data_IF_241992837816
#
_entry.id   IF_241992837816
#
_cell.length_a   1.000
_cell.length_b   1.000
_cell.length_c   1.000
_cell.angle_alpha   90.00
_cell.angle_beta   90.00
_cell.angle_gamma   90.00
#
_symmetry.space_group_name_H-M   'P 1'
#
loop_
_entity.id
_entity.type
_entity.pdbx_description
1 polymer ?
#
# COMPACT_ATOMS: atom_id res chain seq x y z
N UNK A 1 -0.96 -4.72 -8.15
CA UNK A 1 0.10 -6.07 -8.18
C UNK A 1 -0.35 -7.21 -7.33
N UNK A 2 0.10 -8.38 -7.65
CA UNK A 2 -0.83 -9.64 -6.64
C UNK A 2 0.90 -9.81 -6.15
N UNK A 3 0.29 -10.20 -4.74
CA UNK A 3 1.35 -10.59 -4.02
C UNK A 3 2.27 -9.66 -2.87
N UNK A 4 2.63 -10.67 -1.56
CA UNK A 4 2.63 -9.41 -1.17
C UNK A 4 3.85 -10.38 0.19
N UNK A 5 4.54 -9.94 0.86
CA UNK A 5 5.52 -10.62 1.90
C UNK A 5 5.03 -10.60 3.27
N UNK A 6 4.10 -9.83 3.32
CA UNK A 6 3.16 -9.61 4.63
C UNK A 6 1.37 -9.80 4.79
N UNK A 7 0.97 -9.98 5.56
CA UNK A 7 -0.26 -10.52 5.68
C UNK A 7 -1.15 -10.03 6.55
N UNK A 8 -0.78 -9.07 7.73
CA UNK A 8 -1.28 -7.71 7.73
C UNK A 8 -2.78 -8.20 8.54
N UNK A 9 -2.47 -9.57 9.46
CA UNK A 9 -3.78 -10.11 9.44
C UNK A 9 -4.37 -9.48 10.97
N UNK A 10 -3.54 -9.09 11.48
CA UNK A 10 -4.33 -8.00 12.97
C UNK A 10 -4.87 -6.75 13.01
N UNK A 11 -4.88 -5.85 11.79
CA UNK A 11 -5.48 -4.61 11.79
C UNK A 11 -6.99 -4.34 11.97
N UNK A 12 -6.81 -3.69 13.19
CA UNK A 12 -8.48 -3.62 13.63
C UNK A 12 -8.93 -4.29 14.66
N UNK A 13 -7.94 -5.64 14.76
CA UNK A 13 -8.47 -6.52 16.06
C UNK A 13 -8.39 -5.88 17.26
N UNK A 14 -8.91 -6.35 18.28
CA UNK A 14 -8.63 -6.23 19.73
C UNK A 14 -8.06 -7.45 20.13
N UNK A 15 -6.92 -7.04 21.04
CA UNK A 15 -6.50 -7.92 21.92
C UNK A 15 -6.48 -9.32 22.39
N UNK A 16 -7.98 -9.22 22.54
CA UNK A 16 -8.50 -10.38 22.93
C UNK A 16 -9.13 -11.30 22.33
N UNK A 17 -9.53 -11.02 20.77
CA UNK A 17 -9.44 -11.76 19.67
C UNK A 17 -8.56 -12.10 18.89
N UNK A 18 -7.16 -12.24 19.45
CA UNK A 18 -6.24 -12.26 19.23
C UNK A 18 -5.25 -13.36 20.05
N UNK A 19 -5.54 -13.29 20.99
CA UNK A 19 -4.54 -14.06 22.22
C UNK A 19 -5.17 -15.37 21.88
N UNK A 20 -4.34 -16.37 21.98
CA UNK A 20 -4.75 -17.96 21.91
C UNK A 20 -4.86 -18.90 20.90
N UNK A 21 -5.18 -17.69 19.79
CA UNK A 21 -4.96 -17.91 18.05
C UNK A 21 -3.94 -17.77 17.16
N UNK A 22 -3.70 -19.42 16.99
CA UNK A 22 -2.07 -19.46 16.27
C UNK A 22 -2.97 -19.34 14.25
N UNK A 23 -3.71 -18.21 14.06
CA UNK A 23 -3.69 -18.18 12.80
C UNK A 23 -2.38 -17.61 12.15
N UNK A 24 -2.41 -17.89 10.63
CA UNK A 24 -1.22 -17.67 9.48
C UNK A 24 -2.29 -16.23 8.51
N UNK A 25 -3.69 -16.42 8.68
CA UNK A 25 -4.38 -15.44 8.16
C UNK A 25 -5.07 -15.01 9.06
N UNK A 26 -6.10 -13.97 8.79
CA UNK A 26 -7.39 -13.03 9.30
C UNK A 26 -8.57 -13.89 8.97
N UNK A 27 -9.00 -14.49 10.50
CA UNK A 27 -10.44 -15.01 10.39
C UNK A 27 -11.46 -14.90 9.52
N UNK A 28 -11.45 -13.91 9.19
CA UNK A 28 -12.23 -13.13 8.24
C UNK A 28 -12.08 -13.64 6.51
N UNK A 29 -10.67 -13.43 6.63
CA UNK A 29 -10.31 -13.74 5.10
C UNK A 29 -10.58 -15.30 4.97
N UNK A 30 -10.40 -16.18 5.88
CA UNK A 30 -9.98 -17.44 6.23
C UNK A 30 -11.80 -18.03 6.20
N UNK A 31 -12.90 -17.28 6.12
CA UNK A 31 -14.34 -17.55 6.14
C UNK A 31 -14.49 -17.26 4.40
N UNK A 32 -13.68 -16.20 3.85
CA UNK A 32 -14.15 -15.81 2.33
C UNK A 32 -13.39 -17.13 1.70
N UNK A 33 -12.41 -17.86 1.60
CA UNK A 33 -10.83 -18.56 1.41
C UNK A 33 -12.03 -19.87 1.21
N UNK A 34 -12.77 -20.39 2.69
CA UNK A 34 -13.89 -21.52 2.75
C UNK A 34 -15.00 -21.50 1.51
N UNK A 35 -15.24 -20.00 1.52
CA UNK A 35 -16.69 -20.30 0.64
C UNK A 35 -15.81 -19.69 -1.13
N UNK A 36 -14.42 -20.20 -1.48
CA UNK A 36 -13.80 -18.72 -2.59
C UNK A 36 -15.05 -19.54 -4.00
N UNK A 37 -15.44 -20.32 -3.91
CA UNK A 37 -15.82 -21.28 -5.34
C UNK A 37 -17.29 -20.20 -5.55
N UNK A 38 -17.51 -19.27 -4.48
CA UNK A 38 -18.79 -18.54 -4.50
C UNK A 38 -18.78 -17.54 -5.55
N UNK A 39 -17.42 -17.05 -5.68
CA UNK A 39 -17.54 -15.51 -5.74
C UNK A 39 -16.37 -16.11 -7.61
N UNK A 40 -17.51 -15.33 -8.52
CA UNK A 40 -16.90 -14.89 -9.96
C UNK A 40 -15.98 -14.21 -10.19
N UNK A 41 -15.55 -13.07 -9.78
CA UNK A 41 -15.09 -11.85 -9.35
C UNK A 41 -14.30 -11.34 -8.08
N UNK A 42 -13.16 -10.80 -8.37
CA UNK A 42 -12.41 -10.46 -6.98
C UNK A 42 -13.61 -9.49 -7.06
N UNK A 43 -14.39 -8.28 -7.46
CA UNK A 43 -15.80 -7.80 -7.20
C UNK A 43 -16.78 -8.28 -6.35
N UNK A 44 -16.81 -9.59 -6.40
CA UNK A 44 -17.77 -9.92 -5.67
C UNK A 44 -17.47 -10.15 -4.60
N UNK A 45 -15.86 -10.35 -4.21
CA UNK A 45 -15.42 -10.33 -2.50
C UNK A 45 -16.31 -9.66 -1.49
N UNK A 46 -16.22 -10.01 -0.09
CA UNK A 46 -17.00 -8.73 1.06
C UNK A 46 -15.87 -8.06 1.18
N UNK A 47 -16.26 -6.99 1.32
CA UNK A 47 -14.82 -6.05 2.39
C UNK A 47 -14.83 -6.51 3.63
N UNK A 48 -13.16 -6.22 4.19
CA UNK A 48 -13.41 -7.35 5.35
C UNK A 48 -12.95 -5.92 6.48
N UNK A 49 -13.65 -5.81 7.47
CA UNK A 49 -13.52 -4.61 8.56
C UNK A 49 -12.02 -4.39 9.56
N UNK A 50 -11.59 -5.99 9.36
CA UNK A 50 -10.32 -5.99 10.38
C UNK A 50 -8.77 -7.14 8.95
N UNK A 51 -8.00 -6.42 9.84
CA UNK A 51 -6.97 -7.24 8.60
C UNK A 51 -6.49 -6.40 7.39
N UNK A 52 -6.00 -7.21 6.48
CA UNK A 52 -5.26 -6.66 5.27
C UNK A 52 -6.73 -5.80 4.09
N UNK A 53 -7.09 -4.69 4.09
CA UNK A 53 -8.34 -4.62 3.10
C UNK A 53 -7.67 -4.78 1.74
N UNK A 54 -6.41 -4.85 1.39
CA UNK A 54 -6.25 -5.16 0.21
C UNK A 54 -6.05 -6.94 -0.22
N UNK A 55 -6.74 -7.58 0.99
CA UNK A 55 -6.62 -9.01 0.86
C UNK A 55 -6.53 -9.83 -0.06
N UNK A 56 -7.30 -9.39 -1.09
CA UNK A 56 -7.60 -10.30 -2.49
C UNK A 56 -6.10 -10.22 -3.09
N UNK A 57 -5.44 -9.50 -2.90
CA UNK A 57 -3.93 -9.81 -3.98
C UNK A 57 -2.66 -9.61 -2.95
N UNK A 58 -2.85 -10.36 -1.59
CA UNK A 58 -2.18 -10.76 -1.08
C UNK A 58 -2.33 -12.37 -0.71
N UNK A 59 -3.07 -13.22 0.05
CA UNK A 59 -3.52 -14.41 0.04
C UNK A 59 -3.30 -15.06 -1.56
N UNK A 60 -2.67 -16.04 -1.71
CA UNK A 60 -2.65 -17.15 -2.88
C UNK A 60 -3.32 -17.82 -3.21
N UNK A 61 -4.67 -18.01 -2.26
CA UNK A 61 -5.76 -18.47 -2.49
C UNK A 61 -6.56 -17.66 -3.63
N UNK A 62 -6.58 -16.39 -3.78
CA UNK A 62 -7.34 -15.29 -5.01
C UNK A 62 -6.19 -15.55 -6.10
N UNK A 63 -5.20 -15.70 -6.54
CA UNK A 63 -4.62 -16.04 -7.90
C UNK A 63 -5.44 -16.21 -8.88
N UNK A 64 -6.82 -17.12 -8.50
CA UNK A 64 -7.48 -17.39 -9.81
C UNK A 64 -8.71 -16.24 -9.76
N UNK A 65 -8.42 -15.16 -9.18
CA UNK A 65 -9.31 -13.68 -9.59
C UNK A 65 -8.25 -13.18 -10.74
N UNK A 66 -6.90 -12.82 -10.88
CA UNK A 66 -5.57 -12.63 -11.08
C UNK A 66 -5.89 -12.55 -12.73
N UNK A 67 -6.33 -11.41 -13.43
CA UNK A 67 -6.41 -11.62 -14.64
C UNK A 67 -4.36 -11.18 -15.02
N UNK A 68 -4.04 -11.67 -16.08
CA UNK A 68 -2.65 -11.66 -16.58
C UNK A 68 -2.62 -11.09 -17.91
N UNK A 69 -2.39 -10.27 -18.24
CA UNK A 69 -2.17 -9.16 -19.13
C UNK A 69 -0.62 -8.77 -19.70
N UNK A 70 -0.41 -8.64 -21.01
CA UNK A 70 0.85 -8.32 -21.51
C UNK A 70 0.88 -6.55 -21.30
N UNK A 71 2.28 -6.13 -21.14
CA UNK A 71 2.65 -4.99 -20.82
C UNK A 71 1.38 -3.48 -22.23
N UNK A 72 1.18 -4.27 -23.56
CA UNK A 72 0.61 -3.82 -24.24
C UNK A 72 -0.95 -3.69 -23.82
N UNK A 73 -1.89 -4.59 -23.58
CA UNK A 73 -3.16 -4.96 -22.76
C UNK A 73 -3.51 -4.00 -21.57
N UNK A 74 -2.14 -3.77 -21.05
CA UNK A 74 -2.24 -3.37 -19.72
C UNK A 74 -2.27 -1.62 -19.81
N UNK A 75 -1.30 -1.53 -20.54
CA UNK A 75 -1.42 0.02 -21.11
C UNK A 75 -2.54 0.54 -21.88
N UNK A 76 -2.94 -0.27 -22.52
CA UNK A 76 -4.47 0.25 -23.36
C UNK A 76 -5.25 -0.19 -22.83
N UNK A 77 -5.76 -0.77 -21.80
CA UNK A 77 -6.70 -0.69 -20.50
C UNK A 77 -6.57 0.91 -19.83
N UNK A 78 -5.36 0.51 -19.52
CA UNK A 78 -5.23 1.92 -18.75
C UNK A 78 -5.90 3.43 -19.27
N UNK A 79 -4.98 3.47 -20.50
CA UNK A 79 -5.36 4.79 -21.79
C UNK A 79 -6.51 4.42 -21.44
N UNK A 80 -7.61 3.33 -22.21
CA UNK A 80 -9.18 3.33 -22.15
C UNK A 80 -9.99 3.65 -21.00
N UNK A 81 -9.56 3.42 -19.66
CA UNK A 81 -9.89 4.19 -18.73
C UNK A 81 -9.70 5.87 -17.83
N UNK A 82 -8.73 6.44 -18.92
CA UNK A 82 -8.69 8.15 -18.85
C UNK A 82 -9.85 9.10 -19.74
N UNK A 83 -9.45 9.78 -18.86
CA UNK A 83 -11.12 10.84 -19.62
C UNK A 83 -11.08 11.02 -21.01
N UNK A 84 -9.93 11.44 -21.28
CA UNK A 84 -9.52 11.72 -22.77
C UNK A 84 -8.71 11.21 -23.52
N UNK A 85 -8.54 9.42 -23.13
CA UNK A 85 -7.83 8.18 -23.85
C UNK A 85 -6.45 8.56 -23.81
N UNK A 86 -6.08 9.71 -22.77
CA UNK A 86 -4.85 9.90 -23.26
C UNK A 86 -4.20 10.67 -21.43
N UNK A 87 -2.81 10.38 -21.16
CA UNK A 87 -2.57 10.93 -20.19
C UNK A 87 -2.12 12.58 -20.30
N UNK A 88 -2.90 13.14 -19.21
CA UNK A 88 -2.37 14.72 -19.18
C UNK A 88 -1.99 15.35 -17.89
N UNK A 89 -2.89 15.12 -16.62
CA UNK A 89 -2.92 15.55 -15.35
C UNK A 89 -2.48 14.25 -14.22
N UNK A 90 -3.37 13.37 -15.16
CA UNK A 90 -3.57 12.13 -14.12
C UNK A 90 -1.55 11.43 -13.96
N UNK A 91 -2.10 10.92 -12.41
CA UNK A 91 -1.35 10.32 -11.61
C UNK A 91 -1.63 9.04 -11.70
N UNK A 92 -0.26 8.31 -11.82
CA UNK A 92 -0.63 7.03 -12.00
C UNK A 92 0.30 6.02 -10.49
N UNK A 93 -0.83 5.39 -9.71
CA UNK A 93 -0.29 4.81 -8.43
C UNK A 93 -0.43 3.44 -8.75
N UNK A 94 0.86 2.73 -8.73
CA UNK A 94 0.91 1.34 -8.58
C UNK A 94 1.14 0.57 -7.38
N UNK A 95 0.18 0.41 -6.84
CA UNK A 95 -0.34 -0.55 -5.51
C UNK A 95 -0.63 -2.01 -5.78
N UNK A 96 -1.50 -2.82 -5.02
CA UNK A 96 -1.64 -4.46 -4.66
C UNK A 96 -1.54 -4.86 -3.58
N UNK A 97 -1.03 -5.76 -3.55
CA UNK A 97 0.04 -6.55 -2.13
C UNK A 97 1.18 -5.73 -1.96
N UNK A 98 2.27 -6.14 -2.38
CA UNK A 98 3.51 -5.09 -2.29
C UNK A 98 4.27 -4.83 -3.91
N UNK A 99 3.85 -3.74 -4.44
CA UNK A 99 4.24 -3.54 -5.66
C UNK A 99 6.15 -3.67 -5.81
N UNK A 100 6.46 -3.79 -4.99
CA UNK A 100 7.84 -3.94 -4.97
C UNK A 100 8.83 -5.31 -5.16
N UNK A 101 7.77 -6.43 -4.95
CA UNK A 101 7.78 -7.51 -4.86
C UNK A 101 7.76 -8.50 -5.97
N UNK A 102 9.37 -8.52 -6.51
CA UNK A 102 9.17 -9.47 -7.63
C UNK A 102 8.56 -8.89 -8.88
N UNK A 103 7.74 -7.78 -9.31
CA UNK A 103 7.49 -6.96 -10.52
C UNK A 103 8.46 -5.70 -10.64
N UNK A 104 9.82 -5.58 -10.20
CA UNK A 104 10.41 -4.50 -10.55
C UNK A 104 10.83 -4.44 -12.40
N UNK A 105 11.14 -5.75 -12.43
CA UNK A 105 11.89 -6.02 -13.89
C UNK A 105 10.86 -5.87 -14.69
N UNK A 106 9.30 -5.76 -14.59
CA UNK A 106 8.14 -5.59 -15.62
C UNK A 106 7.91 -4.05 -15.85
N UNK A 107 8.31 -3.34 -14.94
CA UNK A 107 7.50 -1.95 -15.05
C UNK A 107 8.72 -1.17 -15.96
N UNK A 108 9.73 -1.37 -15.99
CA UNK A 108 10.51 -0.70 -17.81
C UNK A 108 10.06 -0.54 -18.91
N UNK A 109 9.62 -2.42 -19.18
CA UNK A 109 8.58 -2.38 -20.06
C UNK A 109 7.37 -1.71 -19.89
N UNK A 110 6.48 -1.83 -19.32
CA UNK A 110 5.14 -1.04 -19.44
C UNK A 110 5.55 0.63 -19.24
N UNK A 111 6.25 1.06 -18.37
CA UNK A 111 6.51 2.36 -18.78
C UNK A 111 7.34 3.51 -19.67
N UNK A 112 8.12 2.82 -20.24
CA UNK A 112 8.48 2.90 -21.59
C UNK A 112 7.61 3.03 -23.15
N UNK A 113 6.38 2.30 -22.66
CA UNK A 113 5.30 1.91 -23.66
C UNK A 113 4.93 3.53 -23.89
N UNK A 114 4.82 3.76 -25.59
CA UNK A 114 4.10 4.86 -25.83
C UNK A 114 3.35 5.33 -25.96
N UNK A 115 2.04 4.92 -25.48
CA UNK A 115 0.86 5.89 -25.21
C UNK A 115 1.33 5.98 -23.52
N UNK A 116 2.25 5.27 -22.58
CA UNK A 116 3.04 6.25 -21.58
C UNK A 116 4.29 7.80 -21.39
N UNK A 117 4.03 7.99 -22.72
CA UNK A 117 5.15 9.00 -23.07
C UNK A 117 4.88 10.01 -22.26
N UNK A 118 3.75 10.31 -22.10
CA UNK A 118 2.66 11.68 -21.30
C UNK A 118 2.72 11.81 -19.89
N UNK A 119 2.60 10.25 -19.38
CA UNK A 119 2.54 9.92 -18.40
C UNK A 119 3.76 10.96 -17.68
N UNK A 120 3.83 11.55 -15.98
CA UNK A 120 4.75 12.47 -15.56
C UNK A 120 5.11 12.48 -14.28
N UNK A 121 4.09 11.44 -13.99
CA UNK A 121 3.84 11.38 -12.04
C UNK A 121 3.37 9.56 -12.01
N UNK A 122 4.46 9.25 -10.78
CA UNK A 122 4.11 7.70 -10.83
C UNK A 122 4.21 7.73 -9.09
N UNK A 123 3.51 7.04 -8.43
CA UNK A 123 3.49 5.95 -6.94
C UNK A 123 3.68 4.75 -6.78
N UNK A 124 4.46 4.38 -5.82
CA UNK A 124 4.50 3.40 -6.17
C UNK A 124 3.97 3.58 -4.03
N UNK A 125 2.36 2.61 -3.76
CA UNK A 125 2.64 2.11 -2.75
C UNK A 125 2.98 1.05 -2.56
N UNK A 126 4.12 0.88 -1.21
CA UNK A 126 4.75 0.08 -0.61
C UNK A 126 5.01 -0.03 0.62
N UNK A 127 5.36 -1.37 1.06
CA UNK A 127 5.44 -1.32 2.57
C UNK A 127 7.02 -1.21 3.21
N UNK A 128 7.57 -0.63 2.34
CA UNK A 128 9.24 -0.39 2.62
C UNK A 128 10.16 -1.33 3.19
N UNK A 129 9.68 -2.83 2.59
CA UNK A 129 10.36 -3.72 2.56
C UNK A 129 11.47 -4.20 1.19
N UNK A 130 11.31 -3.92 0.34
CA UNK A 130 11.71 -4.54 -0.96
C UNK A 130 12.96 -3.71 -1.36
N UNK A 131 14.15 -3.63 -1.39
CA UNK A 131 15.16 -2.86 -2.09
C UNK A 131 15.04 -2.87 -3.62
N UNK A 132 15.29 -1.80 -4.17
CA UNK A 132 15.18 -1.36 -5.22
C UNK A 132 16.27 -2.16 -6.00
N UNK A 133 15.93 -3.01 -6.74
CA UNK A 133 16.98 -3.84 -7.79
C UNK A 133 18.16 -2.57 -8.81
N UNK A 134 19.34 -2.90 -8.87
CA UNK A 134 20.38 -2.24 -9.51
C UNK A 134 19.77 -1.45 -10.69
N UNK A 135 19.14 -2.59 -12.10
CA UNK A 135 18.40 -2.29 -12.80
C UNK A 135 17.57 -1.01 -12.85
N UNK A 136 16.37 -1.28 -12.11
CA UNK A 136 15.11 -0.14 -11.77
C UNK A 136 15.40 1.02 -11.31
N UNK A 137 16.38 0.62 -10.21
CA UNK A 137 17.00 1.55 -9.74
C UNK A 137 17.26 2.63 -10.97
N UNK A 138 18.07 2.25 -11.60
CA UNK A 138 19.00 3.49 -12.94
C UNK A 138 18.11 4.09 -13.85
N UNK A 139 16.95 3.03 -13.91
CA UNK A 139 15.96 3.07 -15.06
C UNK A 139 15.03 4.65 -14.09
N UNK A 140 14.61 4.53 -12.49
CA UNK A 140 14.04 5.39 -12.17
C UNK A 140 14.80 6.70 -12.04
N UNK A 141 15.95 6.82 -11.80
CA UNK A 141 17.24 7.59 -12.00
C UNK A 141 16.78 8.28 -13.26
N UNK A 142 17.12 7.60 -14.55
CA UNK A 142 16.82 8.33 -15.85
C UNK A 142 15.36 8.75 -16.38
N UNK A 143 14.60 7.89 -15.43
CA UNK A 143 12.65 8.90 -15.46
C UNK A 143 12.81 10.24 -14.87
N UNK A 144 13.75 10.63 -13.89
CA UNK A 144 13.74 11.96 -13.08
C UNK A 144 14.42 12.67 -13.96
N UNK A 145 15.54 11.87 -14.89
CA UNK A 145 16.48 13.43 -15.39
C UNK A 145 15.72 13.81 -16.72
N UNK A 146 14.48 13.72 -17.16
CA UNK A 146 13.48 14.30 -18.11
C UNK A 146 12.55 14.74 -17.34
N UNK A 147 12.78 15.29 -16.07
CA UNK A 147 11.37 15.87 -15.34
C UNK A 147 10.28 15.07 -15.27
N UNK A 148 10.48 13.81 -15.09
CA UNK A 148 9.27 12.94 -14.72
C UNK A 148 9.28 12.93 -12.71
N UNK A 149 8.06 13.09 -12.34
CA UNK A 149 8.43 12.42 -10.99
C UNK A 149 7.91 11.51 -10.37
N UNK A 150 8.38 10.82 -9.42
CA UNK A 150 8.34 9.38 -8.81
C UNK A 150 8.15 9.81 -7.24
N UNK A 151 7.01 8.75 -6.41
CA UNK A 151 6.79 9.39 -4.95
C UNK A 151 6.90 7.69 -4.62
N UNK A 152 7.16 8.10 -3.59
CA UNK A 152 7.01 6.02 -3.06
C UNK A 152 5.98 7.08 -1.22
N UNK A 153 5.07 6.56 -1.62
CA UNK A 153 4.02 5.95 -0.16
C UNK A 153 4.21 5.35 0.75
N UNK A 154 5.56 5.15 1.11
CA UNK A 154 5.90 4.36 2.50
C UNK A 154 4.88 3.86 3.59
N UNK A 155 4.76 2.95 3.52
CA UNK A 155 3.36 2.06 4.90
C UNK A 155 4.32 1.12 5.47
N UNK A 156 5.31 1.29 6.22
CA UNK A 156 5.98 0.71 7.38
C UNK A 156 4.94 -0.46 7.79
N UNK A 157 4.93 -1.51 8.29
CA UNK A 157 3.75 -2.15 9.26
C UNK A 157 4.43 -2.70 10.64
N UNK A 158 3.69 -1.72 12.18
CA UNK A 158 3.34 -1.68 12.86
C UNK A 158 3.12 -2.70 13.81
N UNK A 159 3.05 -3.17 14.81
CA UNK A 159 2.50 -4.39 15.64
C UNK A 159 1.16 -4.87 15.55
N UNK A 160 0.48 -3.95 15.93
CA UNK A 160 -1.34 -3.51 15.17
C UNK A 160 -1.37 -4.23 13.80
N UNK A 161 -0.05 -4.33 12.78
CA UNK A 161 -0.60 -4.99 11.57
C UNK A 161 -0.49 -6.89 12.08
N UNK A 162 0.32 -6.56 13.14
CA UNK A 162 0.90 -8.52 13.41
C UNK A 162 1.63 -8.50 12.97
N UNK A 163 2.67 -7.82 11.69
CA UNK A 163 3.95 -8.09 11.63
C UNK A 163 5.18 -7.64 12.74
N UNK A 164 6.36 -8.86 12.55
CA UNK A 164 7.37 -8.39 13.43
C UNK A 164 7.81 -6.93 12.78
N UNK A 165 8.38 -6.39 14.39
CA UNK A 165 9.46 -5.18 13.81
C UNK A 165 10.41 -5.39 13.33
N UNK A 166 11.07 -6.46 13.28
CA UNK A 166 12.67 -6.45 12.96
C UNK A 166 12.31 -7.41 10.70
N UNK A 167 11.25 -7.51 10.49
CA UNK A 167 11.07 -7.87 9.01
C UNK A 167 10.06 -6.19 8.60
N UNK A 168 9.83 -5.69 8.95
CA UNK A 168 8.77 -4.46 8.87
C UNK A 168 9.10 -2.97 8.84
N UNK A 169 10.31 -2.81 9.78
CA UNK A 169 11.05 -1.56 10.03
C UNK A 169 12.16 -1.54 9.51
N UNK A 170 12.37 -1.08 7.66
CA UNK A 170 13.68 -1.24 7.11
C UNK A 170 14.17 0.28 6.39
N UNK A 171 14.98 0.77 7.64
CA UNK A 171 15.06 2.18 7.37
C UNK A 171 16.30 2.51 6.27
N UNK A 172 17.19 1.49 6.18
CA UNK A 172 18.38 1.37 4.84
C UNK A 172 17.46 1.38 3.41
N UNK A 173 16.41 0.60 3.22
CA UNK A 173 15.61 0.52 2.38
C UNK A 173 15.28 1.43 1.99
N UNK A 174 14.02 2.07 2.86
CA UNK A 174 13.48 3.44 2.69
C UNK A 174 14.95 4.83 2.28
N UNK A 175 15.92 4.59 3.47
CA UNK A 175 16.65 5.65 2.74
C UNK A 175 16.94 5.45 0.85
N UNK A 176 17.59 4.10 0.44
CA UNK A 176 17.64 4.16 -0.90
C UNK A 176 16.46 4.91 -1.78
N UNK A 177 15.30 4.62 -1.18
CA UNK A 177 14.29 4.93 -1.98
C UNK A 177 14.54 6.53 -2.02
N UNK A 178 14.37 7.61 -0.80
CA UNK A 178 15.13 8.98 -0.86
C UNK A 178 15.76 9.30 -2.19
N UNK A 179 16.65 8.50 -2.20
CA UNK A 179 17.99 8.81 -3.35
C UNK A 179 17.22 9.02 -4.86
N UNK A 180 16.22 8.30 -5.47
CA UNK A 180 15.41 7.98 -6.24
C UNK A 180 14.01 8.99 -6.79
N UNK A 181 13.56 9.20 -5.59
CA UNK A 181 12.07 9.95 -5.59
C UNK A 181 11.95 10.52 -4.42
N UNK A 182 10.40 11.12 -4.57
CA UNK A 182 9.89 11.97 -3.08
C UNK A 182 9.69 10.64 -2.04
N UNK A 183 9.94 11.02 -1.16
CA UNK A 183 9.44 9.71 0.08
C UNK A 183 8.86 9.89 1.18
N UNK A 184 7.41 9.65 1.58
CA UNK A 184 6.87 9.93 2.81
C UNK A 184 6.78 8.49 3.80
N UNK A 185 6.43 8.53 4.40
CA UNK A 185 6.04 7.70 5.92
C UNK A 185 4.33 7.67 6.25
N UNK A 186 4.21 6.50 6.22
CA UNK A 186 2.30 6.93 6.13
C UNK A 186 2.03 5.41 6.85
N UNK A 187 2.02 5.40 8.68
CA UNK A 187 1.79 5.15 9.44
C UNK A 187 0.02 4.55 9.92
N UNK A 188 -0.40 3.50 9.67
CA UNK A 188 -1.51 3.11 10.14
C UNK A 188 -2.15 2.63 11.91
N UNK A 189 -2.39 3.62 12.08
CA UNK A 189 -3.32 3.07 13.56
C UNK A 189 -4.31 3.14 14.08
N UNK A 190 -4.31 2.69 15.68
CA UNK A 190 -5.60 2.75 16.08
C UNK A 190 -5.67 3.42 17.38
N UNK A 191 -4.31 3.77 17.96
CA UNK A 191 -3.91 4.00 19.33
C UNK A 191 -2.95 4.82 19.83
N UNK A 192 -2.70 5.13 21.11
CA UNK A 192 -1.67 5.85 21.47
C UNK A 192 -0.57 5.28 21.47
N UNK A 193 -0.71 4.20 22.30
CA UNK A 193 0.43 3.16 21.80
C UNK A 193 1.30 2.83 20.27
N UNK A 194 0.50 3.01 19.39
CA UNK A 194 0.86 2.91 17.85
C UNK A 194 1.65 3.90 17.61
N UNK A 195 1.23 4.94 17.80
CA UNK A 195 1.63 6.52 17.42
C UNK A 195 2.80 6.32 18.37
N UNK A 196 2.79 6.05 19.50
CA UNK A 196 4.50 5.82 20.19
C UNK A 196 5.70 4.80 19.57
N UNK A 197 5.09 3.61 18.72
CA UNK A 197 5.61 2.97 18.00
C UNK A 197 5.96 3.58 16.58
N UNK A 198 5.13 3.98 16.07
CA UNK A 198 5.08 4.87 15.08
C UNK A 198 6.00 5.99 15.09
N UNK A 199 6.55 6.91 16.16
CA UNK A 199 7.57 7.58 16.88
C UNK A 199 8.87 7.36 16.77
N UNK A 200 8.89 5.96 17.44
CA UNK A 200 10.29 5.32 17.43
C UNK A 200 10.44 4.81 16.33
N UNK A 201 9.84 4.38 15.32
CA UNK A 201 10.05 3.65 13.96
C UNK A 201 10.56 5.02 13.31
N UNK A 202 9.67 6.17 12.89
CA UNK A 202 10.81 7.69 12.35
C UNK A 202 11.77 7.61 12.67
N UNK A 203 12.23 7.54 13.69
CA UNK A 203 13.52 7.83 14.56
C UNK A 203 14.19 6.99 14.15
N UNK A 204 13.94 5.54 13.72
CA UNK A 204 15.24 4.95 13.09
C UNK A 204 14.79 5.31 11.77
N UNK A 205 13.91 5.50 10.67
CA UNK A 205 14.27 6.24 9.15
C UNK A 205 15.02 7.78 9.72
N UNK A 206 14.77 8.53 10.40
CA UNK A 206 15.33 9.19 10.78
C UNK A 206 16.91 9.46 10.58
N UNK A 207 17.45 8.35 11.79
CA UNK A 207 19.01 7.90 12.02
C UNK A 207 19.52 7.85 10.81
N UNK A 208 18.93 6.99 9.80
CA UNK A 208 19.27 6.38 8.35
C UNK A 208 19.30 7.77 6.92
N UNK A 209 18.90 9.05 7.92
CA UNK A 209 18.78 9.82 6.85
C UNK A 209 17.74 10.02 5.69
N UNK A 210 16.54 9.55 6.25
CA UNK A 210 15.18 10.11 5.90
C UNK A 210 14.62 11.79 6.40
N UNK A 211 14.15 12.07 5.41
CA UNK A 211 13.79 13.97 5.56
C UNK A 211 12.55 13.94 5.52
N UNK A 212 11.67 12.85 5.15
CA UNK A 212 10.43 13.42 4.50
C UNK A 212 9.95 13.45 5.42
N UNK A 213 8.03 13.68 5.14
CA UNK A 213 6.80 13.83 6.15
C UNK A 213 6.31 12.55 6.40
N UNK A 214 5.95 12.76 7.37
CA UNK A 214 5.48 11.48 8.42
C UNK A 214 3.74 11.39 8.12
N UNK A 215 3.02 11.11 7.89
CA UNK A 215 1.89 10.74 7.72
C UNK A 215 1.31 9.68 8.73
N UNK A 216 0.10 10.12 10.17
CA UNK A 216 -0.68 8.82 10.57
C UNK A 216 -2.05 8.42 9.47
N UNK A 217 -2.81 7.69 9.31
CA UNK A 217 -3.51 7.00 9.14
C UNK A 217 -4.53 6.06 9.89
N UNK A 218 -5.75 5.98 9.80
CA UNK A 218 -6.75 5.19 10.95
C UNK A 218 -6.98 3.69 10.34
N UNK A 219 -6.75 2.76 10.82
CA UNK A 219 -7.39 1.14 10.85
C UNK A 219 -8.61 1.51 10.42
N UNK A 220 -8.88 0.83 9.47
CA UNK A 220 -10.79 0.45 9.00
C UNK A 220 -10.33 -0.20 7.86
N UNK A 221 -11.09 -1.47 7.38
CA UNK A 221 -10.83 -1.79 5.66
C UNK A 221 -12.82 -1.92 5.84
N UNK A 222 -13.39 -1.29 6.73
CA UNK A 222 -15.07 -0.64 6.04
C UNK A 222 -15.17 0.54 6.84
N UNK A 223 -16.10 1.17 6.22
CA UNK A 223 -16.80 2.82 6.49
C UNK A 223 -17.01 2.62 7.83
N UNK A 224 -17.88 1.77 8.47
CA UNK A 224 -17.97 1.76 10.39
C UNK A 224 -17.28 1.60 11.00
N UNK A 225 -16.26 1.11 10.33
CA UNK A 225 -14.84 0.39 11.38
C UNK A 225 -13.49 1.61 11.38
N UNK A 226 -13.61 1.75 10.03
CA UNK A 226 -12.43 3.56 9.66
C UNK A 226 -13.01 4.89 10.51
N UNK A 227 -14.12 4.79 10.59
CA UNK A 227 -15.03 5.96 11.32
C UNK A 227 -15.04 6.32 13.12
N UNK A 228 -14.88 4.88 13.21
CA UNK A 228 -14.48 5.00 14.69
C UNK A 228 -13.30 5.61 14.85
N UNK A 229 -12.05 5.50 14.15
CA UNK A 229 -10.70 6.02 14.46
C UNK A 229 -9.90 7.47 13.74
N UNK A 230 -11.25 8.11 13.42
CA UNK A 230 -10.64 8.90 12.57
C UNK A 230 -10.21 10.30 13.18
N UNK A 231 -11.13 10.51 14.05
CA UNK A 231 -10.89 11.73 15.17
C UNK A 231 -9.97 11.32 16.10
N UNK A 232 -9.82 10.30 16.66
CA UNK A 232 -8.71 9.97 16.99
C UNK A 232 -6.84 10.05 16.66
N UNK A 233 -7.36 9.15 15.51
CA UNK A 233 -5.96 9.46 14.70
C UNK A 233 -5.22 10.76 14.45
N UNK A 234 -6.36 11.70 13.89
CA UNK A 234 -6.42 13.26 13.76
C UNK A 234 -5.36 14.21 14.86
N UNK A 235 -6.36 13.80 15.89
CA UNK A 235 -5.81 14.90 17.08
C UNK A 235 -4.36 13.91 17.30
N UNK A 236 -3.89 12.97 17.56
CA UNK A 236 -2.84 12.29 17.15
C UNK A 236 -1.77 12.84 16.39
N UNK A 237 -2.39 12.53 15.28
CA UNK A 237 -1.47 13.37 14.17
C UNK A 237 -0.97 15.21 14.40
N UNK A 238 -2.15 15.78 14.93
CA UNK A 238 -1.76 17.23 15.60
C UNK A 238 -0.63 17.20 16.77
N UNK A 239 -1.29 16.24 17.42
CA UNK A 239 -0.53 16.32 18.56
C UNK A 239 1.35 15.90 19.05
N UNK A 240 1.58 15.30 17.63
CA UNK A 240 3.04 14.53 16.97
C UNK A 240 3.55 15.76 16.14
N UNK A 241 2.55 16.68 15.44
CA UNK A 241 2.84 18.04 14.28
C UNK A 241 3.40 17.35 13.10
N UNK A 242 2.71 16.34 13.18
CA UNK A 242 2.61 14.94 12.09
C UNK A 242 1.24 15.36 10.57
N UNK A 243 1.24 14.85 9.94
CA UNK A 243 0.19 15.22 8.47
C UNK A 243 -0.80 14.24 9.23
N UNK A 244 -1.88 14.00 8.92
CA UNK A 244 -3.23 13.07 8.71
C UNK A 244 -3.44 12.57 7.23
N UNK A 245 -4.04 11.48 7.15
CA UNK A 245 -4.48 10.80 5.53
C UNK A 245 -5.54 10.17 5.89
N UNK A 246 -6.66 10.73 5.66
CA UNK A 246 -7.44 10.47 4.93
C UNK A 246 -7.54 9.18 4.15
N UNK A 247 -8.56 8.39 4.19
CA UNK A 247 -9.24 7.17 3.18
C UNK A 247 -10.47 7.83 2.79
N UNK A 248 -10.17 8.62 1.62
CA UNK A 248 -11.12 9.00 0.78
C UNK A 248 -11.58 7.86 -0.22
N UNK A 249 -11.39 6.96 -0.40
CA UNK A 249 -12.59 5.62 -0.53
C UNK A 249 -13.12 5.21 0.17
N UNK A 250 -13.53 4.88 1.50
CA UNK A 250 -14.02 4.86 2.23
C UNK A 250 -15.02 6.20 2.25
N UNK A 251 -14.77 7.56 2.67
CA UNK A 251 -15.66 8.51 2.79
C UNK A 251 -16.32 8.73 1.47
N UNK A 252 -15.46 8.39 0.40
CA UNK A 252 -17.00 8.67 -0.92
C UNK A 252 -17.55 7.59 -1.56
N UNK A 253 -16.76 6.56 -1.53
CA UNK A 253 -17.41 5.13 -1.88
C UNK A 253 -17.46 3.94 -1.15
N UNK A 254 -17.64 4.00 0.72
CA UNK A 254 -17.74 2.92 1.13
C UNK A 254 -16.45 2.01 0.98
N UNK A 255 -15.64 2.21 0.66
CA UNK A 255 -14.18 1.23 0.11
C UNK A 255 -14.93 0.32 -0.66
N UNK A 256 -15.62 0.59 -1.82
CA UNK A 256 -16.04 -0.51 -2.68
C UNK A 256 -14.89 -1.22 -3.38
N UNK A 257 -14.75 -1.75 -4.37
CA UNK A 257 -13.72 -2.75 -5.38
C UNK A 257 -14.25 -2.00 -6.27
N UNK A 258 -12.69 -1.25 -6.59
CA UNK A 258 -12.67 -0.42 -8.37
C UNK A 258 -12.76 1.08 -7.85
N UNK A 259 -12.55 1.43 -6.30
CA UNK A 259 -12.91 2.77 -6.33
C UNK A 259 -11.18 3.87 -6.06
#
# INVERSE_FOLDING_TARGET
>A
MFGCNFRCKNFGRYEKDILGIDETHNPNVVQIIKNIDQYQSFKDLPLVATGCDSYSSVYPEFKKFVIKETADELVNGMVNMLPHKEWRDEHLVITGGEPLLGWQRSYPELLSHEKMRALTEITFETNGTQQLTPQFKDYLSDWNKVGREITFSVSPKLSVSGEKWSDAIKPEIVAEYTEVGYTYLKFVITSEEDAAEAESAAQEYRKMGFNGPVYLMPVGGTTEKYQLNTRRVADLAMKLGWRYSARLQCDLFQNEWGT
#
